data_IF_758426618377
#
_entry.id   IF_758426618377
#
_cell.length_a   1.000
_cell.length_b   1.000
_cell.length_c   1.000
_cell.angle_alpha   90.00
_cell.angle_beta   90.00
_cell.angle_gamma   90.00
#
_symmetry.space_group_name_H-M   'P 1'
#
loop_
_entity.id
_entity.type
_entity.pdbx_description
1 polymer ?
#
# COMPACT_ATOMS: atom_id res chain seq x y z
N UNK A 1 7.53 -0.61 -7.46
CA UNK A 1 7.74 -1.47 -6.14
C UNK A 1 8.43 -0.84 -4.94
N UNK A 2 9.67 0.45 -5.71
CA UNK A 2 9.94 1.14 -4.40
C UNK A 2 9.56 2.07 -4.24
N UNK A 3 8.44 2.78 -5.27
CA UNK A 3 7.41 3.57 -4.39
C UNK A 3 6.75 3.78 -3.50
N UNK A 4 6.25 2.23 -3.61
CA UNK A 4 5.40 1.99 -2.69
C UNK A 4 6.07 1.48 -0.94
N UNK A 5 7.43 1.11 -1.52
CA UNK A 5 8.47 1.12 -0.17
C UNK A 5 8.67 2.55 0.48
N UNK A 6 8.92 3.52 -0.51
CA UNK A 6 8.93 5.32 -0.07
C UNK A 6 7.60 5.59 0.87
N UNK A 7 6.50 5.22 -0.12
CA UNK A 7 5.23 5.67 0.38
C UNK A 7 5.03 4.94 2.22
N UNK A 8 5.63 3.60 2.36
CA UNK A 8 5.78 2.69 3.38
C UNK A 8 6.32 3.71 4.34
N UNK A 9 7.68 4.09 4.33
CA UNK A 9 8.32 5.18 5.06
C UNK A 9 8.22 5.95 5.15
N UNK A 10 7.18 7.37 4.44
CA UNK A 10 6.84 8.50 4.73
C UNK A 10 5.42 7.91 5.71
N UNK A 11 4.78 7.38 5.23
CA UNK A 11 3.73 6.85 6.18
C UNK A 11 4.06 6.33 8.09
N UNK A 12 5.93 5.88 7.87
CA UNK A 12 6.06 5.77 9.30
C UNK A 12 6.46 6.83 9.77
N UNK A 13 7.48 7.73 9.40
CA UNK A 13 8.18 9.06 9.58
C UNK A 13 6.77 9.71 10.21
N UNK A 14 5.73 10.14 9.02
CA UNK A 14 4.48 10.96 9.39
C UNK A 14 4.02 10.30 10.66
N UNK A 15 3.78 8.91 11.27
CA UNK A 15 3.07 8.62 12.46
C UNK A 15 3.95 9.02 13.78
N UNK A 16 5.37 8.72 13.47
CA UNK A 16 6.93 8.92 14.55
C UNK A 16 6.74 10.42 14.57
N UNK A 17 6.36 10.84 13.75
CA UNK A 17 6.45 12.72 13.91
C UNK A 17 5.60 13.54 14.91
N UNK A 18 4.28 12.48 15.11
CA UNK A 18 3.31 12.48 16.10
C UNK A 18 3.24 12.15 17.70
N UNK A 19 4.37 11.32 17.76
CA UNK A 19 4.99 10.41 18.77
C UNK A 19 5.65 9.15 18.41
N UNK A 20 5.67 8.61 19.82
CA UNK A 20 6.39 6.79 19.50
C UNK A 20 7.98 6.58 20.03
N UNK A 21 7.93 5.40 20.11
CA UNK A 21 9.84 4.91 20.43
C UNK A 21 10.40 4.89 19.51
N UNK A 22 10.98 5.98 19.49
CA UNK A 22 11.97 6.28 17.87
C UNK A 22 12.39 7.44 18.34
N UNK A 23 12.98 8.35 19.09
CA UNK A 23 14.06 9.07 19.12
C UNK A 23 13.66 10.25 20.41
N UNK A 24 14.39 10.19 20.82
CA UNK A 24 14.40 11.03 21.83
C UNK A 24 14.07 12.86 21.40
N UNK A 25 12.69 13.01 22.42
CA UNK A 25 11.85 14.12 21.43
C UNK A 25 10.77 14.18 21.05
N UNK A 26 9.82 13.94 21.84
CA UNK A 26 8.65 13.96 21.48
C UNK A 26 7.60 15.44 21.21
N UNK A 27 8.07 15.95 19.93
CA UNK A 27 7.47 16.82 19.66
C UNK A 27 6.18 17.73 21.07
N UNK A 28 5.50 16.39 21.04
CA UNK A 28 4.16 16.61 21.27
C UNK A 28 4.01 15.96 22.84
N UNK A 29 3.64 16.25 23.67
CA UNK A 29 3.77 15.61 24.70
C UNK A 29 2.12 15.65 25.64
N UNK A 30 1.87 14.63 26.98
CA UNK A 30 0.55 14.76 27.12
C UNK A 30 -0.88 13.27 27.01
N UNK A 31 -1.59 13.61 27.46
CA UNK A 31 -2.77 12.43 27.12
C UNK A 31 -3.27 12.63 25.75
N UNK A 32 -3.47 13.87 25.45
CA UNK A 32 -4.04 14.11 23.64
C UNK A 32 -3.16 13.76 22.79
N UNK A 33 -2.04 14.44 23.10
CA UNK A 33 -1.03 13.83 22.08
C UNK A 33 -0.64 12.48 21.89
N UNK A 34 -1.11 11.85 22.99
CA UNK A 34 -0.97 10.11 22.90
C UNK A 34 -1.96 9.37 22.67
N UNK A 35 -3.35 10.38 22.14
CA UNK A 35 -4.13 9.91 21.72
C UNK A 35 -4.14 9.61 20.37
N UNK A 36 -3.72 11.20 20.08
CA UNK A 36 -3.41 11.52 18.13
C UNK A 36 -1.79 10.12 17.65
N UNK A 37 -1.01 9.82 18.55
CA UNK A 37 -0.20 9.21 17.93
C UNK A 37 -1.10 7.03 18.01
N UNK A 38 -1.87 7.29 18.69
CA UNK A 38 -2.56 5.63 18.41
C UNK A 38 -3.47 5.73 17.61
N UNK A 39 -3.96 6.93 17.02
CA UNK A 39 -4.96 7.61 16.44
C UNK A 39 -4.08 7.02 14.64
N UNK A 40 -3.10 7.92 14.92
CA UNK A 40 -2.39 7.70 13.57
C UNK A 40 -1.74 6.52 13.03
N UNK A 41 -0.96 6.13 14.11
CA UNK A 41 -0.74 4.30 14.26
C UNK A 41 -1.53 3.30 13.52
N UNK A 42 -2.83 3.61 13.99
CA UNK A 42 -3.95 2.88 13.67
C UNK A 42 -4.47 2.75 12.07
N UNK A 43 -4.26 4.05 11.64
CA UNK A 43 -4.49 4.69 10.33
C UNK A 43 -3.58 4.34 9.57
N UNK A 44 -2.52 4.55 9.95
CA UNK A 44 -1.39 3.82 8.93
C UNK A 44 -1.12 2.45 8.82
N UNK A 45 -1.64 1.51 9.78
CA UNK A 45 -1.55 -0.02 10.02
C UNK A 45 -2.86 0.07 8.98
N UNK A 46 -3.59 0.80 8.50
CA UNK A 46 -5.16 0.33 7.83
C UNK A 46 -4.47 0.79 6.48
N UNK A 47 -3.85 1.35 6.17
CA UNK A 47 -3.79 1.89 5.07
C UNK A 47 -2.54 0.99 4.34
N UNK A 48 -1.07 0.45 5.17
CA UNK A 48 -0.44 -0.11 4.47
C UNK A 48 -0.95 -1.38 4.35
N UNK A 49 -2.07 -1.98 5.21
CA UNK A 49 -2.55 -3.47 4.80
C UNK A 49 -3.42 -3.75 3.45
N UNK A 50 -4.25 -1.93 3.15
CA UNK A 50 -4.58 -2.20 2.00
C UNK A 50 -3.80 -1.79 0.74
N UNK A 51 -2.48 -1.56 0.77
CA UNK A 51 -1.66 -1.08 0.02
C UNK A 51 -0.99 -2.95 -0.09
N UNK A 52 -1.20 -3.72 0.61
CA UNK A 52 -0.65 -5.16 0.36
C UNK A 52 -1.41 -5.88 0.14
N UNK A 53 -2.74 -5.71 -0.16
CA UNK A 53 -3.35 -6.24 -0.80
C UNK A 53 -3.68 -5.95 -2.12
N UNK A 54 -4.12 -4.24 -2.39
CA UNK A 54 -4.89 -4.29 -3.72
C UNK A 54 -3.46 -3.84 -4.41
N UNK A 55 -2.43 -3.63 -4.67
CA UNK A 55 -1.38 -3.86 -5.51
C UNK A 55 -0.61 -4.96 -5.94
N UNK A 56 -0.53 -6.20 -5.03
CA UNK A 56 -0.01 -7.32 -5.45
C UNK A 56 -1.63 -7.93 -6.67
N UNK A 57 -2.68 -7.06 -5.97
CA UNK A 57 -3.89 -7.89 -6.96
C UNK A 57 -4.39 -7.01 -8.43
N UNK A 58 -3.48 -5.59 -8.23
CA UNK A 58 -3.06 -4.90 -9.43
C UNK A 58 -2.21 -5.45 -10.50
N UNK A 59 -1.24 -5.80 -9.96
CA UNK A 59 -0.34 -6.27 -10.36
C UNK A 59 -0.31 -7.55 -11.31
N UNK A 60 -1.28 -8.40 -10.43
CA UNK A 60 -1.77 -9.65 -11.27
C UNK A 60 -3.08 -9.55 -12.29
N UNK A 61 -3.48 -8.77 -12.60
CA UNK A 61 -4.43 -8.08 -13.34
C UNK A 61 -3.69 -8.05 -14.71
N UNK A 62 -2.55 -6.37 -14.54
CA UNK A 62 -1.69 -6.07 -15.68
C UNK A 62 -1.25 -7.43 -15.91
N UNK A 63 -0.24 -8.46 -15.59
CA UNK A 63 -0.21 -9.40 -15.74
C UNK A 63 -0.58 -10.61 -16.73
N UNK A 64 -2.18 -10.51 -16.60
CA UNK A 64 -3.01 -11.37 -17.31
C UNK A 64 -3.37 -10.56 -18.43
N UNK A 65 -3.50 -9.45 -18.70
CA UNK A 65 -3.31 -8.45 -20.09
C UNK A 65 -3.06 -9.17 -21.18
N UNK A 66 -3.61 -9.39 -22.24
CA UNK A 66 -3.46 -9.71 -23.36
C UNK A 66 -2.01 -8.94 -24.17
N UNK A 67 -1.72 -8.16 -23.51
CA UNK A 67 -0.68 -7.66 -24.18
C UNK A 67 0.56 -7.76 -23.08
N UNK A 68 0.35 -8.86 -22.27
CA UNK A 68 1.54 -9.04 -21.33
C UNK A 68 1.89 -10.82 -21.18
N UNK A 69 0.63 -11.37 -21.98
CA UNK A 69 1.13 -12.82 -22.10
C UNK A 69 1.65 -12.88 -23.29
N UNK A 70 2.07 -14.46 -23.72
CA UNK A 70 2.53 -14.78 -25.19
C UNK A 70 1.40 -14.96 -25.84
N UNK A 71 1.90 -14.98 -27.00
CA UNK A 71 0.98 -14.44 -28.02
C UNK A 71 0.00 -15.67 -27.95
N UNK A 72 0.38 -16.78 -27.95
CA UNK A 72 -0.11 -17.85 -27.92
C UNK A 72 -2.00 -17.82 -27.16
N UNK A 73 -1.30 -17.76 -25.58
CA UNK A 73 -2.38 -17.39 -24.83
C UNK A 73 -3.47 -16.03 -25.18
N UNK A 74 -2.74 -14.89 -25.78
CA UNK A 74 -3.10 -13.73 -26.39
C UNK A 74 -4.54 -14.02 -27.00
N UNK A 75 -4.23 -14.89 -28.19
CA UNK A 75 -5.07 -15.51 -29.22
C UNK A 75 -6.39 -16.15 -28.57
N UNK A 76 -5.71 -16.84 -27.65
CA UNK A 76 -7.01 -17.82 -27.14
C UNK A 76 -7.87 -16.80 -26.08
N UNK A 77 -7.65 -16.27 -25.38
CA UNK A 77 -8.31 -14.89 -24.60
C UNK A 77 -9.07 -14.04 -25.61
N UNK A 78 -8.59 -13.68 -26.82
CA UNK A 78 -9.38 -12.80 -27.40
C UNK A 78 -10.04 -13.39 -28.13
N UNK A 79 -9.90 -14.87 -28.54
CA UNK A 79 -11.13 -15.95 -29.17
C UNK A 79 -12.29 -15.56 -28.19
N UNK A 80 -12.25 -16.25 -26.60
CA UNK A 80 -13.10 -16.62 -25.72
C UNK A 80 -13.95 -15.04 -25.45
N UNK A 81 -13.04 -13.77 -25.75
CA UNK A 81 -13.77 -12.57 -25.39
C UNK A 81 -14.86 -12.09 -26.62
N UNK A 82 -14.75 -12.41 -27.86
CA UNK A 82 -15.71 -12.56 -29.22
C UNK A 82 -16.93 -13.26 -28.70
N UNK A 83 -17.03 -14.36 -28.02
CA UNK A 83 -18.21 -15.39 -27.73
C UNK A 83 -19.00 -15.01 -26.37
N UNK A 84 -18.11 -13.96 -25.77
CA UNK A 84 -19.00 -13.72 -24.27
C UNK A 84 -20.12 -12.58 -25.17
#
# INVERSE_FOLDING_TARGET
MDEVKELKKCLKAATQDVGGDGKTGKSWVGKTASKWHDEAQGNRGRMVRELDKLIPAVQKRIDELPEKVPASTARLMNKEMQYM
#
